data_IF_765359592991
#
_entry.id   IF_765359592991
#
_cell.length_a   1.000
_cell.length_b   1.000
_cell.length_c   1.000
_cell.angle_alpha   90.00
_cell.angle_beta   90.00
_cell.angle_gamma   90.00
#
_symmetry.space_group_name_H-M   'P 1'
#
loop_
_entity.id
_entity.type
_entity.pdbx_description
1 polymer ?
#
# COMPACT_ATOMS: atom_id res chain seq x y z
N UNK A 1 5.71 22.68 13.10
CA UNK A 1 4.41 23.19 14.67
C UNK A 1 3.35 23.00 14.05
N UNK A 2 3.10 23.65 12.79
CA UNK A 2 1.20 23.58 12.54
C UNK A 2 0.63 22.47 12.16
N UNK A 3 1.55 22.05 11.47
CA UNK A 3 0.40 20.10 10.78
C UNK A 3 -0.14 19.37 11.88
N UNK A 4 0.81 19.34 13.60
CA UNK A 4 0.08 18.89 14.29
C UNK A 4 -1.21 19.62 14.68
N UNK A 5 -1.36 20.19 15.19
CA UNK A 5 -2.68 20.85 15.82
C UNK A 5 -3.46 21.00 15.36
N UNK A 6 -3.48 21.63 13.42
CA UNK A 6 -5.09 21.22 12.71
C UNK A 6 -5.31 19.67 12.38
N UNK A 7 -4.23 18.85 12.41
CA UNK A 7 -4.86 17.42 12.67
C UNK A 7 -5.51 16.96 14.17
N UNK A 8 -5.08 17.56 15.03
CA UNK A 8 -6.15 17.17 15.97
C UNK A 8 -7.14 18.04 16.35
N UNK A 9 -7.10 19.40 15.81
CA UNK A 9 -8.61 19.89 15.41
C UNK A 9 -9.23 19.27 14.77
N UNK A 10 -8.98 18.47 13.96
CA UNK A 10 -10.08 17.65 12.67
C UNK A 10 -10.28 16.65 13.71
N UNK A 11 -9.12 16.00 14.63
CA UNK A 11 -10.00 14.63 15.34
C UNK A 11 -10.50 14.44 15.71
N UNK A 12 -10.70 15.76 16.93
CA UNK A 12 -11.69 16.31 17.62
C UNK A 12 -13.36 17.03 17.45
N UNK A 13 -12.98 16.91 15.98
CA UNK A 13 -14.20 17.53 15.19
C UNK A 13 -14.72 16.43 14.64
N UNK A 14 -14.38 15.58 14.42
CA UNK A 14 -14.19 13.85 13.62
C UNK A 14 -16.03 13.21 14.73
N UNK A 15 -16.82 12.96 14.43
CA UNK A 15 -17.82 12.09 15.27
C UNK A 15 -17.54 10.67 15.25
N UNK A 16 -16.31 10.42 14.54
CA UNK A 16 -15.97 8.61 14.52
C UNK A 16 -14.30 8.73 14.56
N UNK A 17 -13.47 7.57 14.76
CA UNK A 17 -11.87 7.08 14.95
C UNK A 17 -11.62 8.05 13.92
N UNK A 18 -10.54 8.79 14.21
CA UNK A 18 -9.25 9.00 13.42
C UNK A 18 -8.89 8.11 12.38
N UNK A 19 -8.66 6.94 12.50
CA UNK A 19 -8.20 5.83 11.86
C UNK A 19 -8.52 5.54 10.52
N UNK A 20 -9.84 6.13 10.50
CA UNK A 20 -10.62 6.16 9.03
C UNK A 20 -10.30 7.28 7.94
N UNK A 21 -9.67 8.12 8.64
CA UNK A 21 -9.23 8.90 7.36
C UNK A 21 -7.52 8.71 7.29
N UNK A 22 -7.44 8.16 8.07
CA UNK A 22 -6.16 7.08 7.23
C UNK A 22 -6.48 6.24 6.93
N UNK A 23 -7.32 5.39 6.93
CA UNK A 23 -7.78 4.19 5.99
C UNK A 23 -7.98 4.69 4.26
N UNK A 24 -8.62 5.92 4.74
CA UNK A 24 -9.34 6.73 3.68
C UNK A 24 -8.24 7.03 2.33
N UNK A 25 -6.66 7.60 3.32
CA UNK A 25 -5.65 8.02 2.54
C UNK A 25 -5.20 6.83 2.24
N UNK A 26 -5.12 5.84 3.22
CA UNK A 26 -4.28 4.36 2.21
C UNK A 26 -5.22 3.96 1.08
N UNK A 27 -6.57 3.88 1.03
CA UNK A 27 -7.22 4.06 -0.15
C UNK A 27 -6.92 4.67 -1.49
N UNK A 28 -6.74 6.16 -0.88
CA UNK A 28 -6.73 6.97 -2.07
C UNK A 28 -5.63 6.66 -2.92
N UNK A 29 -4.19 6.36 -2.09
CA UNK A 29 -2.41 5.98 -2.32
C UNK A 29 -3.05 4.95 -3.12
N UNK A 30 -3.38 3.34 -3.14
CA UNK A 30 -3.89 2.06 -3.22
C UNK A 30 -4.72 2.61 -4.78
N UNK A 31 -5.77 3.33 -4.96
CA UNK A 31 -6.80 3.15 -6.15
C UNK A 31 -5.53 4.07 -7.26
N UNK A 32 -5.01 5.53 -6.50
CA UNK A 32 -4.57 6.58 -7.45
C UNK A 32 -2.60 6.06 -8.13
N UNK A 33 -2.07 5.37 -7.08
CA UNK A 33 -0.16 5.02 -7.49
C UNK A 33 0.14 3.71 -7.41
N UNK A 34 -0.71 2.70 -6.29
CA UNK A 34 -0.06 1.46 -6.51
C UNK A 34 -0.30 0.46 -7.71
N UNK A 35 -1.74 0.77 -8.55
CA UNK A 35 -2.25 0.46 -9.76
C UNK A 35 -1.88 1.22 -11.10
N UNK A 36 -1.42 2.22 -10.89
CA UNK A 36 -0.53 3.31 -12.08
C UNK A 36 0.65 2.16 -12.57
N UNK A 37 1.67 1.97 -12.22
CA UNK A 37 3.05 0.73 -12.26
C UNK A 37 2.42 -0.55 -12.11
N UNK A 38 0.73 -1.27 -11.66
CA UNK A 38 0.80 -2.38 -12.10
C UNK A 38 0.86 -3.46 -13.58
N UNK A 39 1.03 -4.48 -13.80
CA UNK A 39 1.21 -5.59 -15.02
C UNK A 39 0.17 -5.06 -15.70
N UNK A 40 -1.07 -5.07 -15.13
CA UNK A 40 -2.58 -4.67 -15.87
C UNK A 40 -2.46 -3.20 -16.46
N UNK A 41 -1.96 -2.53 -15.32
CA UNK A 41 -1.97 -0.54 -16.65
C UNK A 41 -1.26 -1.15 -17.87
N UNK A 42 0.41 -1.25 -17.56
CA UNK A 42 1.37 -1.75 -18.17
C UNK A 42 0.84 -2.49 -19.30
N UNK A 43 -0.14 -3.53 -19.55
CA UNK A 43 -0.62 -4.15 -19.98
C UNK A 43 -1.59 -3.82 -21.75
N UNK A 44 -2.19 -2.38 -21.20
CA UNK A 44 -2.81 -1.67 -21.79
C UNK A 44 -1.56 -0.80 -22.73
N UNK A 45 -0.53 -0.41 -22.61
CA UNK A 45 0.69 0.47 -23.20
C UNK A 45 1.16 0.21 -24.32
N UNK A 46 1.53 -1.56 -23.98
CA UNK A 46 2.00 -2.72 -24.69
C UNK A 46 1.69 -2.39 -26.31
N UNK A 47 0.87 -2.51 -26.66
CA UNK A 47 0.37 -2.34 -28.23
C UNK A 47 0.52 -0.81 -29.04
N UNK A 48 0.10 0.65 -28.19
CA UNK A 48 0.35 1.56 -28.52
C UNK A 48 1.79 1.63 -29.17
N UNK A 49 2.95 1.57 -27.72
CA UNK A 49 3.97 1.67 -27.32
C UNK A 49 4.36 0.21 -29.05
N UNK A 50 4.24 -0.72 -28.63
CA UNK A 50 4.98 -1.41 -29.85
C UNK A 50 4.92 -0.74 -31.10
N UNK A 51 3.69 -0.66 -31.47
CA UNK A 51 3.34 -0.03 -32.70
C UNK A 51 3.90 1.41 -33.21
N UNK A 52 4.21 2.10 -32.69
CA UNK A 52 4.96 3.41 -32.76
C UNK A 52 6.30 3.20 -32.59
N UNK A 53 6.83 2.75 -31.44
CA UNK A 53 8.35 2.73 -31.37
C UNK A 53 8.74 1.47 -32.09
N UNK A 54 8.02 0.57 -32.37
CA UNK A 54 9.01 -0.77 -32.93
C UNK A 54 9.62 -1.66 -31.91
N UNK A 55 9.12 -1.62 -30.54
CA UNK A 55 9.71 -2.63 -29.27
C UNK A 55 9.12 -3.81 -29.81
N UNK A 56 9.95 -4.73 -29.37
CA UNK A 56 9.51 -6.40 -28.65
C UNK A 56 8.53 -6.26 -27.79
N UNK A 57 7.38 -7.16 -27.48
CA UNK A 57 6.99 -7.40 -26.15
C UNK A 57 8.04 -7.91 -25.12
N UNK A 58 9.01 -8.67 -25.76
CA UNK A 58 9.79 -9.09 -24.39
C UNK A 58 10.00 -8.30 -23.81
N UNK A 59 10.46 -6.76 -24.39
CA UNK A 59 11.43 -5.39 -23.63
C UNK A 59 10.06 -5.31 -22.52
N UNK A 60 9.38 -5.47 -22.43
CA UNK A 60 7.94 -4.82 -21.39
C UNK A 60 8.09 -5.56 -20.45
N UNK A 61 7.94 -7.04 -20.61
CA UNK A 61 8.02 -8.20 -19.70
C UNK A 61 9.64 -8.27 -18.92
N UNK A 62 10.53 -8.30 -19.63
CA UNK A 62 12.00 -7.85 -18.79
C UNK A 62 12.28 -6.85 -18.20
N UNK A 63 11.52 -5.75 -18.16
CA UNK A 63 11.06 -4.29 -17.11
C UNK A 63 10.53 -4.75 -15.96
N UNK A 64 9.43 -5.39 -16.50
CA UNK A 64 8.48 -5.78 -15.30
C UNK A 64 9.49 -6.78 -14.32
N UNK A 65 9.91 -7.83 -14.54
CA UNK A 65 10.68 -8.72 -14.49
C UNK A 65 11.77 -8.33 -13.18
N UNK A 66 12.66 -7.75 -14.16
CA UNK A 66 13.68 -6.72 -13.56
C UNK A 66 13.37 -5.89 -12.21
N UNK A 67 12.29 -5.10 -12.63
CA UNK A 67 11.83 -4.23 -11.70
C UNK A 67 11.48 -5.02 -10.11
N UNK A 68 10.41 -6.24 -10.11
CA UNK A 68 10.62 -7.15 -9.43
C UNK A 68 11.49 -7.87 -8.81
N UNK A 69 12.46 -8.10 -9.61
CA UNK A 69 13.56 -8.77 -8.81
C UNK A 69 14.77 -7.54 -7.77
N UNK A 70 14.79 -6.29 -8.68
CA UNK A 70 15.22 -5.59 -7.67
C UNK A 70 14.71 -5.13 -6.41
N UNK A 71 13.18 -5.28 -6.33
CA UNK A 71 12.16 -5.22 -5.15
C UNK A 71 12.89 -6.12 -3.85
N UNK A 72 13.13 -7.67 -4.03
CA UNK A 72 13.62 -7.93 -3.68
C UNK A 72 14.36 -7.92 -2.98
N UNK A 73 15.52 -7.14 -3.55
CA UNK A 73 17.22 -6.92 -2.58
C UNK A 73 16.75 -5.58 -1.95
N UNK A 74 15.86 -4.29 -2.39
CA UNK A 74 15.75 -3.19 -1.79
C UNK A 74 14.72 -3.52 -0.79
N UNK A 75 13.89 -4.51 -0.34
CA UNK A 75 12.70 -4.19 0.58
C UNK A 75 13.28 -4.32 2.03
N UNK A 76 14.34 -4.89 2.08
CA UNK A 76 15.12 -5.12 3.94
C UNK A 76 15.24 -3.22 4.00
N UNK A 77 16.11 -2.87 3.23
CA UNK A 77 16.38 -1.17 3.25
C UNK A 77 15.26 -0.26 3.12
N UNK A 78 14.01 -0.16 2.59
CA UNK A 78 12.82 -0.14 2.77
C UNK A 78 12.24 0.20 3.83
N UNK A 79 12.18 -1.31 4.22
CA UNK A 79 11.57 -1.19 5.84
C UNK A 79 12.32 -0.51 6.96
N UNK A 80 13.96 -0.34 7.39
CA UNK A 80 13.92 0.10 7.91
C UNK A 80 14.03 1.49 7.81
N UNK A 81 13.65 2.21 6.54
CA UNK A 81 13.57 4.04 6.15
C UNK A 81 12.08 3.85 6.43
N UNK A 82 11.38 3.37 6.67
CA UNK A 82 10.09 3.04 7.05
C UNK A 82 9.72 3.31 8.53
N UNK A 83 10.33 2.43 9.22
CA UNK A 83 10.68 2.71 10.92
C UNK A 83 11.07 3.77 11.54
N UNK A 84 11.91 4.58 10.38
CA UNK A 84 12.60 5.96 11.00
C UNK A 84 11.99 6.97 10.47
N UNK A 85 11.18 7.16 9.48
CA UNK A 85 10.65 8.24 8.79
C UNK A 85 8.70 8.10 8.50
N UNK A 86 8.23 7.04 8.83
CA UNK A 86 7.21 7.30 9.55
C UNK A 86 6.11 6.41 7.79
N UNK A 87 5.16 5.78 7.95
CA UNK A 87 4.08 5.77 6.96
C UNK A 87 3.61 6.39 6.43
N UNK A 88 3.17 7.73 6.78
CA UNK A 88 2.93 8.94 5.41
C UNK A 88 4.01 9.41 4.88
N UNK A 89 4.79 10.01 5.51
CA UNK A 89 6.05 10.93 4.58
C UNK A 89 6.26 9.56 3.34
N UNK A 90 6.49 8.72 4.04
CA UNK A 90 7.12 7.57 2.81
C UNK A 90 6.38 7.05 1.89
N UNK A 91 4.86 7.23 2.33
CA UNK A 91 3.79 6.95 0.97
C UNK A 91 3.69 8.55 0.18
N UNK A 92 3.96 9.26 0.67
CA UNK A 92 3.70 10.70 0.27
C UNK A 92 4.76 10.35 -1.06
N UNK A 93 6.58 10.60 -0.64
CA UNK A 93 7.30 10.20 -1.38
C UNK A 93 7.73 9.59 -2.41
N UNK A 94 6.95 8.15 -2.00
CA UNK A 94 6.76 7.37 -2.91
C UNK A 94 5.81 7.38 -4.51
N UNK A 95 4.63 7.53 -3.99
CA UNK A 95 3.80 8.40 -4.68
C UNK A 95 3.69 9.73 -5.43
N UNK A 96 4.53 10.83 -5.05
CA UNK A 96 5.37 11.75 -5.99
C UNK A 96 6.04 11.19 -6.55
N UNK A 97 7.43 10.71 -6.44
CA UNK A 97 8.42 9.56 -7.26
C UNK A 97 7.34 8.83 -8.12
N UNK A 98 6.64 7.95 -8.36
CA UNK A 98 6.04 7.04 -9.03
C UNK A 98 5.35 8.16 -9.44
N UNK A 99 4.08 9.38 -9.79
CA UNK A 99 4.10 10.26 -10.77
C UNK A 99 4.74 10.77 -11.61
N UNK A 100 5.57 11.36 -11.06
CA UNK A 100 6.82 11.94 -12.00
C UNK A 100 7.35 10.87 -12.70
N UNK A 101 7.72 9.48 -12.09
CA UNK A 101 7.88 8.99 -13.12
C UNK A 101 7.20 7.42 -14.07
N UNK A 102 5.84 8.37 -14.02
CA UNK A 102 4.63 8.12 -14.89
C UNK A 102 4.59 9.21 -15.87
N UNK A 103 4.85 10.54 -15.56
CA UNK A 103 4.52 11.88 -16.43
C UNK A 103 6.24 11.41 -17.44
N UNK A 104 7.32 10.56 -16.76
CA UNK A 104 8.24 10.88 -17.59
C UNK A 104 8.13 9.50 -18.60
N UNK A 105 7.63 8.84 -18.69
CA UNK A 105 7.61 7.92 -18.90
C UNK A 105 6.16 8.06 -20.54
N UNK A 106 6.06 9.49 -20.71
CA UNK A 106 5.87 9.72 -21.65
C UNK A 106 6.48 10.81 -22.89
N UNK A 107 7.53 10.85 -21.86
CA UNK A 107 8.48 11.53 -23.12
C UNK A 107 9.34 10.47 -23.61
N UNK A 108 9.68 9.35 -23.50
CA UNK A 108 10.24 7.74 -23.53
C UNK A 108 10.36 7.55 -25.32
N UNK A 109 11.27 7.82 -26.09
CA UNK A 109 11.98 7.57 -27.12
C UNK A 109 12.68 6.12 -27.40
N UNK A 110 13.25 6.00 -26.39
CA UNK A 110 14.56 4.50 -26.74
C UNK A 110 14.35 3.34 -24.84
N UNK A 111 14.70 2.26 -25.90
CA UNK A 111 14.33 1.19 -24.29
C UNK A 111 15.26 1.57 -23.01
N UNK A 112 16.13 2.34 -23.11
CA UNK A 112 16.73 2.36 -21.54
C UNK A 112 16.25 2.97 -21.05
N UNK A 113 15.92 4.03 -21.70
CA UNK A 113 15.15 5.40 -20.50
C UNK A 113 13.26 4.73 -20.30
N UNK A 114 13.16 3.64 -20.91
CA UNK A 114 11.83 2.67 -20.62
C UNK A 114 12.36 2.14 -19.17
N UNK A 115 13.44 1.21 -19.26
CA UNK A 115 13.90 0.61 -18.26
C UNK A 115 14.35 1.40 -17.21
N UNK A 116 14.64 2.77 -17.31
CA UNK A 116 15.03 3.52 -16.33
C UNK A 116 14.46 4.57 -15.51
N UNK A 117 12.83 4.45 -16.29
CA UNK A 117 11.76 4.80 -15.34
C UNK A 117 10.72 3.70 -15.09
N UNK A 118 10.65 3.07 -15.74
CA UNK A 118 9.61 2.24 -15.26
C UNK A 118 10.08 0.91 -14.48
N UNK A 119 11.59 0.55 -14.34
CA UNK A 119 12.33 -0.53 -13.14
C UNK A 119 12.17 0.01 -11.58
N UNK A 120 12.43 1.08 -11.49
CA UNK A 120 12.13 2.37 -10.14
C UNK A 120 11.17 2.66 -10.30
N UNK A 121 9.57 2.68 -11.02
CA UNK A 121 8.45 2.52 -10.68
C UNK A 121 7.86 1.46 -9.97
N UNK A 122 8.22 0.34 -10.79
CA UNK A 122 7.57 -0.79 -10.68
C UNK A 122 8.37 -1.32 -8.59
N UNK A 123 9.53 -0.98 -8.76
CA UNK A 123 10.37 -0.92 -7.62
C UNK A 123 9.61 -0.43 -6.12
N UNK A 124 9.03 0.96 -6.48
CA UNK A 124 8.88 1.27 -5.80
C UNK A 124 7.22 0.54 -5.29
N UNK A 125 6.17 0.34 -6.41
CA UNK A 125 5.22 -0.22 -5.96
C UNK A 125 5.43 -1.35 -5.05
N UNK A 126 6.09 -2.29 -4.98
CA UNK A 126 6.43 -3.53 -4.60
C UNK A 126 6.92 -3.21 -3.25
N UNK A 127 7.50 -2.20 -3.14
CA UNK A 127 8.76 -2.06 -2.04
C UNK A 127 7.46 -1.19 -0.80
N UNK A 128 7.94 0.60 -1.02
CA UNK A 128 7.45 1.16 -0.19
C UNK A 128 5.65 1.70 -0.45
N UNK A 129 5.19 1.19 -1.42
CA UNK A 129 3.95 1.59 -1.16
C UNK A 129 3.09 0.56 -0.68
N UNK A 130 3.55 -0.38 -0.51
CA UNK A 130 2.98 -2.32 -0.14
C UNK A 130 3.10 -2.23 1.34
N UNK A 131 4.48 -1.67 1.54
CA UNK A 131 4.54 -1.96 2.70
C UNK A 131 4.10 -0.82 3.56
N UNK A 132 4.09 0.63 3.20
CA UNK A 132 3.70 1.66 3.78
C UNK A 132 2.81 1.91 4.30
N UNK A 133 1.58 0.74 3.44
CA UNK A 133 0.19 1.24 3.09
C UNK A 133 -0.47 0.16 4.80
N UNK A 134 0.49 -1.37 4.13
CA UNK A 134 0.15 -1.88 5.17
C UNK A 134 0.48 -2.10 6.82
N UNK A 135 2.03 -1.05 6.87
CA UNK A 135 2.22 -0.62 8.41
C UNK A 135 1.47 0.94 9.01
N UNK A 136 0.76 1.64 7.92
CA UNK A 136 0.13 2.31 8.27
C UNK A 136 -1.83 1.94 9.04
N UNK A 137 -2.02 1.35 8.38
CA UNK A 137 -3.12 0.64 8.80
C UNK A 137 -2.72 0.21 9.83
N UNK A 138 -1.88 -1.01 10.23
CA UNK A 138 -1.60 -1.67 11.33
C UNK A 138 -1.21 -0.99 12.57
N UNK A 139 -0.63 0.28 12.45
CA UNK A 139 -0.25 1.10 13.43
C UNK A 139 -1.62 1.92 13.61
N UNK A 140 -2.83 2.00 13.29
CA UNK A 140 -3.97 2.62 13.50
C UNK A 140 -4.94 1.64 13.73
N UNK A 141 -5.06 0.51 13.44
CA UNK A 141 -6.16 -0.61 13.81
C UNK A 141 -5.26 -1.90 14.72
N UNK A 142 -5.67 -2.23 15.41
CA UNK A 142 -5.82 -3.41 16.28
C UNK A 142 -6.34 -4.11 16.62
N UNK A 143 -7.75 -3.98 16.95
CA UNK A 143 -8.75 -4.89 16.77
C UNK A 143 -9.51 -5.13 15.43
N UNK A 144 -9.51 -3.95 14.90
CA UNK A 144 -10.45 -3.73 13.23
C UNK A 144 -9.29 -3.89 12.37
N UNK A 145 -8.05 -3.98 12.63
CA UNK A 145 -6.74 -4.32 11.51
C UNK A 145 -6.93 -5.54 10.30
N UNK A 146 -7.94 -6.74 10.73
CA UNK A 146 -8.37 -7.04 9.39
C UNK A 146 -9.18 -6.36 8.01
N UNK A 147 -10.53 -5.72 8.67
CA UNK A 147 -11.22 -4.62 7.86
C UNK A 147 -10.36 -3.85 7.32
N UNK A 148 -9.53 -2.95 7.95
CA UNK A 148 -8.40 -1.94 7.42
C UNK A 148 -7.36 -2.09 6.38
N UNK A 149 -7.33 -3.59 6.41
CA UNK A 149 -6.61 -4.30 5.22
C UNK A 149 -7.78 -4.89 4.08
N UNK A 150 -8.26 -5.43 4.45
CA UNK A 150 -9.58 -5.45 3.27
C UNK A 150 -10.42 -4.53 2.58
N UNK A 151 -10.06 -3.33 3.25
CA UNK A 151 -11.04 -1.91 2.11
C UNK A 151 -9.88 -1.48 1.68
N UNK A 152 -8.35 -1.77 1.99
CA UNK A 152 -7.18 -1.43 1.13
C UNK A 152 -7.43 -2.74 -0.10
N UNK A 153 -7.48 -3.40 0.35
CA UNK A 153 -7.47 -4.72 -0.82
C UNK A 153 -8.68 -4.90 -1.86
N UNK A 154 -9.57 -4.27 -1.62
CA UNK A 154 -10.60 -3.95 -2.50
C UNK A 154 -10.50 -2.47 -2.88
N UNK A 155 -9.83 -1.55 -2.69
CA UNK A 155 -9.42 -0.52 -3.47
C UNK A 155 -8.41 -0.76 -4.33
N UNK A 156 -7.34 -1.85 -3.87
CA UNK A 156 -6.25 -2.18 -4.82
C UNK A 156 -7.04 -2.79 -6.03
N UNK A 157 -8.17 -3.86 -6.05
CA UNK A 157 -8.93 -4.10 -6.80
C UNK A 157 -9.69 -3.40 -7.97
N UNK A 158 -10.51 -2.58 -7.07
CA UNK A 158 -10.98 -1.63 -7.75
C UNK A 158 -10.17 -0.90 -8.93
N UNK A 159 -8.95 -0.61 -8.24
CA UNK A 159 -7.95 0.38 -8.91
C UNK A 159 -7.07 -0.54 -10.19
N UNK A 160 -6.82 -1.67 -9.87
CA UNK A 160 -6.56 -2.79 -11.04
C UNK A 160 -7.64 -2.80 -11.91
N UNK A 161 -9.19 -2.23 -11.74
CA UNK A 161 -10.01 -2.54 -13.08
C UNK A 161 -10.60 -0.68 -13.56
N UNK A 162 -10.47 0.03 -12.71
CA UNK A 162 -10.48 1.30 -13.06
C UNK A 162 -9.11 1.94 -13.59
N UNK A 163 -8.29 1.58 -13.28
CA UNK A 163 -6.57 2.49 -13.63
C UNK A 163 -6.51 2.24 -15.57
N UNK A 164 -6.85 0.65 -16.29
CA UNK A 164 -6.28 0.19 -17.19
C UNK A 164 -7.44 0.89 -17.96
N UNK A 165 -8.99 0.74 -17.51
CA UNK A 165 -10.07 1.13 -18.08
C UNK A 165 -9.74 2.76 -18.67
N UNK A 166 -9.09 3.43 -17.94
CA UNK A 166 -9.07 5.27 -18.41
C UNK A 166 -7.85 4.94 -18.98
N UNK A 167 -6.93 4.22 -18.62
CA UNK A 167 -5.69 4.40 -19.48
C UNK A 167 -6.27 4.37 -20.91
N UNK A 168 -7.03 3.25 -20.83
CA UNK A 168 -7.67 2.53 -22.54
C UNK A 168 -8.67 3.60 -23.23
N UNK A 169 -9.11 4.20 -22.16
CA UNK A 169 -9.89 5.36 -23.22
C UNK A 169 -9.07 6.50 -23.05
N UNK A 170 -8.34 6.93 -22.65
CA UNK A 170 -7.51 8.11 -23.05
C UNK A 170 -6.43 7.45 -24.22
N UNK A 171 -6.26 6.56 -24.34
CA UNK A 171 -5.17 5.68 -25.62
C UNK A 171 -5.83 6.12 -26.90
N UNK A 172 -6.92 5.74 -26.88
CA UNK A 172 -8.35 5.80 -27.60
C UNK A 172 -8.65 6.91 -28.26
N UNK A 173 -9.34 8.09 -27.33
CA UNK A 173 -9.72 9.58 -27.60
C UNK A 173 -8.39 10.28 -27.97
N UNK A 174 -7.01 10.22 -27.65
CA UNK A 174 -5.96 10.79 -27.71
C UNK A 174 -4.60 9.86 -27.81
N UNK A 175 -3.75 9.75 -27.46
CA UNK A 175 -2.64 8.94 -27.33
C UNK A 175 -2.20 8.03 -25.99
N UNK A 176 -1.11 7.38 -26.03
CA UNK A 176 -0.66 6.35 -24.74
C UNK A 176 0.08 7.53 -24.23
N UNK A 177 1.06 8.81 -24.66
CA UNK A 177 1.55 9.97 -23.72
C UNK A 177 0.64 10.56 -22.89
N UNK A 178 -0.50 11.24 -23.66
CA UNK A 178 -1.36 11.41 -23.09
C UNK A 178 -1.73 11.09 -21.58
N UNK A 179 -2.07 9.16 -21.74
CA UNK A 179 -2.61 8.45 -20.76
C UNK A 179 -1.31 9.02 -19.82
N UNK A 180 -0.06 8.26 -20.10
CA UNK A 180 0.63 8.77 -18.98
C UNK A 180 0.90 9.98 -18.03
N UNK A 181 0.72 10.77 -18.89
CA UNK A 181 0.91 12.31 -17.93
C UNK A 181 -0.78 12.27 -17.14
N UNK A 182 -1.98 11.93 -17.64
CA UNK A 182 -2.57 11.91 -16.76
C UNK A 182 -2.75 11.15 -15.69
N UNK A 183 -1.67 9.55 -15.63
CA UNK A 183 -2.26 8.91 -14.75
C UNK A 183 -0.88 9.35 -13.79
N UNK A 184 -0.34 10.07 -14.29
CA UNK A 184 1.33 10.51 -13.27
C UNK A 184 0.62 11.76 -12.37
N UNK A 185 -0.50 12.64 -13.28
CA UNK A 185 -1.01 13.98 -11.98
C UNK A 185 -2.05 13.16 -11.31
N UNK A 186 -3.04 12.21 -11.63
CA UNK A 186 -3.72 11.66 -10.91
C UNK A 186 -3.46 10.92 -9.54
N UNK A 187 -1.83 10.12 -10.05
CA UNK A 187 -1.08 9.88 -9.11
C UNK A 187 -0.79 10.97 -7.39
N UNK A 188 -0.46 12.24 -8.60
CA UNK A 188 -0.11 13.43 -7.47
C UNK A 188 -1.24 13.98 -6.69
N UNK A 189 -2.36 14.27 -7.55
CA UNK A 189 -3.75 14.62 -6.86
C UNK A 189 -4.22 13.87 -5.58
N UNK A 190 -4.27 12.53 -5.29
CA UNK A 190 -4.66 11.46 -5.08
C UNK A 190 -3.74 10.60 -3.94
N UNK A 191 -2.45 10.19 -4.49
CA UNK A 191 -1.51 9.42 -3.96
C UNK A 191 -0.56 10.67 -2.61
N UNK A 192 -0.46 12.07 -3.37
CA UNK A 192 0.65 12.16 -2.30
C UNK A 192 -0.28 13.61 -1.79
N UNK A 193 -1.47 14.28 -1.96
CA UNK A 193 -2.18 15.04 -1.02
C UNK A 193 -2.99 14.47 -0.17
N UNK A 194 -3.65 13.57 0.20
CA UNK A 194 -3.96 12.87 1.45
C UNK A 194 -3.11 12.29 2.07
N UNK A 195 -1.79 11.88 1.85
CA UNK A 195 -0.93 11.33 2.72
C UNK A 195 -0.19 12.11 3.65
N UNK A 196 0.37 13.72 2.92
CA UNK A 196 0.58 14.46 3.19
C UNK A 196 -0.57 15.27 4.45
N UNK A 197 -1.32 15.41 4.06
CA UNK A 197 -2.16 16.39 4.77
C UNK A 197 -2.95 15.59 5.96
N UNK A 198 -3.24 14.16 5.69
CA UNK A 198 -4.02 13.36 7.20
C UNK A 198 -3.07 12.58 7.60
N UNK A 199 -2.36 11.67 7.19
CA UNK A 199 -1.39 11.20 8.18
C UNK A 199 -0.54 11.20 8.72
N UNK A 200 -0.90 10.97 10.52
CA UNK A 200 0.52 10.67 11.50
C UNK A 200 1.12 9.81 11.20
N UNK A 201 2.01 9.62 11.98
CA UNK A 201 2.67 8.20 11.63
C UNK A 201 2.39 7.07 13.08
N UNK A 202 1.58 7.79 14.05
CA UNK A 202 0.98 7.20 14.68
C UNK A 202 0.13 7.60 15.43
N UNK A 203 -1.15 6.94 16.18
CA UNK A 203 -1.98 7.68 16.84
C UNK A 203 -1.42 8.07 18.18
N UNK A 204 -0.93 7.66 19.05
CA UNK A 204 -0.13 8.48 19.93
C UNK A 204 0.65 9.73 19.84
N UNK A 205 1.16 10.05 18.80
CA UNK A 205 1.52 11.32 17.95
C UNK A 205 0.57 12.59 18.01
N UNK A 206 -0.53 11.81 18.00
CA UNK A 206 -1.87 13.11 18.00
C UNK A 206 -2.42 12.62 19.61
N UNK A 207 -2.00 11.95 20.26
CA UNK A 207 -2.74 11.80 21.85
C UNK A 207 -3.59 10.96 22.02
N UNK A 208 -3.98 10.45 20.70
CA UNK A 208 -4.99 8.59 20.58
C UNK A 208 -4.58 7.51 21.23
N UNK A 209 -5.63 6.70 21.41
CA UNK A 209 -5.56 5.37 21.72
C UNK A 209 -5.90 4.93 20.07
N UNK A 210 -4.72 3.47 19.96
CA UNK A 210 -5.58 2.95 18.49
C UNK A 210 -6.54 1.90 18.95
N UNK A 211 -7.32 2.28 17.82
CA UNK A 211 -8.59 1.47 17.63
C UNK A 211 -9.74 1.70 19.10
N UNK A 212 -10.22 2.35 19.59
CA UNK A 212 -10.83 2.28 20.80
C UNK A 212 -11.68 1.76 20.44
N UNK A 213 -12.15 0.72 21.07
CA UNK A 213 -13.42 -0.61 21.15
C UNK A 213 -14.16 0.51 21.18
N UNK A 214 -16.04 0.09 20.79
CA UNK A 214 -16.93 0.18 21.62
C UNK A 214 -17.02 0.33 22.83
N UNK A 215 -17.15 1.33 23.71
CA UNK A 215 -17.40 1.77 25.11
C UNK A 215 -17.68 0.90 25.84
N UNK A 216 -17.50 -0.29 26.47
CA UNK A 216 -17.65 -1.18 27.03
C UNK A 216 -18.81 -0.78 28.20
N UNK A 217 -20.38 -0.85 27.99
CA UNK A 217 -20.90 -0.39 28.67
C UNK A 217 -21.02 -0.89 30.21
N UNK A 218 -20.61 0.20 31.19
CA UNK A 218 -20.34 -0.09 32.60
C UNK A 218 -20.97 -1.02 33.61
N UNK A 219 -21.95 -1.55 32.68
CA UNK A 219 -23.48 -2.32 33.34
C UNK A 219 -23.07 -3.99 33.23
N UNK A 220 -21.94 -4.40 31.77
CA UNK A 220 -21.33 -5.31 31.78
C UNK A 220 -20.70 -6.44 32.44
N UNK A 221 -20.03 -5.19 33.60
CA UNK A 221 -19.02 -5.81 34.69
C UNK A 221 -19.39 -6.63 35.74
N UNK A 222 -20.78 -6.14 35.88
CA UNK A 222 -21.38 -7.08 37.15
C UNK A 222 -21.96 -8.28 36.94
N UNK A 223 -21.85 -8.82 35.79
CA UNK A 223 -22.99 -9.67 36.01
C UNK A 223 -21.70 -10.85 34.92
N UNK A 224 -20.63 -10.65 34.13
CA UNK A 224 -20.26 -11.50 33.49
C UNK A 224 -18.70 -11.99 34.45
N UNK A 225 -18.63 -11.48 36.02
CA UNK A 225 -17.18 -11.91 36.64
C UNK A 225 -17.67 -13.47 37.18
N UNK A 226 -18.83 -13.70 37.15
CA UNK A 226 -18.93 -15.10 37.78
C UNK A 226 -19.20 -15.99 36.27
N UNK A 227 -19.70 -15.69 35.38
CA UNK A 227 -19.71 -16.77 33.91
C UNK A 227 -18.17 -16.31 33.43
N UNK A 228 -17.69 -15.49 33.35
CA UNK A 228 -16.80 -15.60 32.92
C UNK A 228 -15.48 -16.10 33.82
N UNK A 229 -15.51 -16.37 34.79
CA UNK A 229 -14.59 -17.13 35.89
C UNK A 229 -14.68 -18.97 35.05
N UNK A 230 -16.23 -18.81 35.06
CA UNK A 230 -16.57 -20.59 34.25
C UNK A 230 -16.04 -20.78 33.19
N UNK A 231 -16.12 -19.76 31.79
CA UNK A 231 -16.17 -19.74 30.36
C UNK A 231 -14.45 -19.90 30.32
N UNK A 232 -13.58 -18.75 31.59
CA UNK A 232 -12.67 -19.09 31.11
C UNK A 232 -11.89 -19.87 31.66
N UNK A 233 -12.29 -20.69 32.47
CA UNK A 233 -11.96 -22.24 32.93
C UNK A 233 -11.72 -23.23 31.96
N UNK A 234 -12.98 -23.03 31.09
CA UNK A 234 -13.88 -24.37 30.04
C UNK A 234 -12.93 -23.98 28.29
N UNK A 235 -12.15 -22.14 28.37
CA UNK A 235 -11.52 -22.06 27.08
C UNK A 235 -10.45 -21.21 27.61
N UNK A 236 -9.70 -22.33 28.03
CA UNK A 236 -7.91 -21.82 28.14
C UNK A 236 -7.18 -21.45 26.40
N UNK A 237 -7.91 -20.43 26.01
CA UNK A 237 -7.23 -19.90 24.62
C UNK A 237 -5.56 -19.68 25.23
N UNK A 238 -4.86 -19.86 24.50
CA UNK A 238 -3.33 -19.59 24.84
C UNK A 238 -3.03 -17.81 24.78
N UNK A 239 -3.58 -16.86 25.69
CA UNK A 239 -2.87 -15.90 25.65
C UNK A 239 -1.85 -15.82 24.35
N UNK A 240 -2.04 -15.44 23.39
CA UNK A 240 -1.30 -14.95 22.48
C UNK A 240 -0.30 -13.49 22.57
N UNK A 241 0.36 -13.73 23.81
CA UNK A 241 1.56 -12.74 23.65
C UNK A 241 2.44 -12.32 22.70
N UNK A 242 1.86 -11.70 21.57
CA UNK A 242 2.77 -11.05 20.39
C UNK A 242 3.95 -10.96 21.01
N UNK A 243 4.71 -12.32 20.32
CA UNK A 243 6.14 -12.45 20.77
C UNK A 243 7.13 -11.73 19.59
N UNK A 244 7.71 -10.55 19.38
CA UNK A 244 8.63 -9.90 18.39
C UNK A 244 9.17 -10.47 18.67
N UNK A 245 9.63 -11.12 17.00
CA UNK A 245 10.70 -11.79 17.02
C UNK A 245 11.87 -10.93 16.03
N UNK A 246 13.00 -11.36 16.12
CA UNK A 246 13.48 -10.68 15.35
C UNK A 246 13.81 -11.59 14.61
N UNK A 247 14.13 -10.75 13.01
CA UNK A 247 14.48 -11.13 11.49
C UNK A 247 15.18 -12.48 11.89
N UNK A 248 16.41 -12.19 12.61
CA UNK A 248 17.70 -13.92 13.14
C UNK A 248 16.74 -14.96 13.18
N UNK A 249 15.17 -14.68 14.76
CA UNK A 249 15.02 -15.19 15.17
C UNK A 249 14.05 -16.03 13.97
N UNK A 250 13.16 -15.28 13.36
CA UNK A 250 12.24 -15.36 12.52
C UNK A 250 12.66 -16.69 11.50
N UNK A 251 13.68 -16.25 10.74
CA UNK A 251 14.26 -16.82 9.68
C UNK A 251 14.78 -18.80 10.13
N UNK A 252 14.77 -18.85 10.91
CA UNK A 252 15.37 -19.61 12.11
C UNK A 252 14.34 -20.92 12.12
N UNK A 253 13.00 -20.37 12.04
CA UNK A 253 11.56 -21.18 12.74
C UNK A 253 11.55 -21.83 10.80
N UNK A 254 10.74 -22.88 11.06
CA UNK A 254 10.21 -23.72 10.11
C UNK A 254 9.00 -23.17 9.53
N UNK A 255 8.15 -22.23 10.57
CA UNK A 255 6.92 -21.92 10.10
C UNK A 255 7.52 -20.48 8.85
N UNK A 256 8.72 -19.86 9.18
CA UNK A 256 8.72 -18.52 7.94
C UNK A 256 9.40 -19.37 6.98
N UNK A 257 9.93 -20.37 6.29
CA UNK A 257 10.07 -21.39 5.97
C UNK A 257 8.08 -21.54 4.63
N UNK A 258 7.85 -22.26 5.68
CA UNK A 258 6.75 -22.86 5.06
C UNK A 258 5.93 -21.34 4.59
N UNK A 259 6.14 -20.60 5.20
CA UNK A 259 5.18 -19.62 5.04
C UNK A 259 6.35 -18.54 3.42
N UNK A 260 6.95 -18.26 3.34
CA UNK A 260 7.49 -18.00 2.28
C UNK A 260 7.71 -18.99 1.07
N UNK A 261 7.60 -19.89 1.22
CA UNK A 261 6.74 -20.77 -0.09
C UNK A 261 5.96 -21.20 -0.11
N UNK A 262 4.38 -20.95 0.40
CA UNK A 262 3.54 -20.71 0.28
C UNK A 262 3.13 -19.67 -0.56
N UNK A 263 3.63 -18.64 0.11
CA UNK A 263 3.40 -16.81 -0.40
C UNK A 263 4.25 -17.29 -2.17
N UNK A 264 5.16 -17.54 -2.22
CA UNK A 264 6.36 -17.44 -3.73
C UNK A 264 4.94 -18.75 -4.39
N UNK A 265 4.87 -19.54 -3.86
CA UNK A 265 4.15 -20.28 -4.95
C UNK A 265 2.61 -19.38 -5.46
N UNK A 266 2.30 -18.97 -4.14
CA UNK A 266 0.88 -17.79 -4.44
C UNK A 266 1.14 -17.06 -5.71
N UNK A 267 1.81 -16.24 -5.99
CA UNK A 267 2.80 -15.12 -6.31
C UNK A 267 2.99 -15.58 -7.66
N UNK A 268 3.66 -17.24 -7.41
CA UNK A 268 4.03 -17.92 -9.15
C UNK A 268 2.77 -18.13 -9.89
N UNK A 269 1.73 -18.82 -9.07
CA UNK A 269 0.43 -19.13 -9.94
C UNK A 269 -0.22 -17.88 -10.00
N UNK A 270 0.01 -16.71 -9.51
CA UNK A 270 -0.93 -15.44 -10.17
C UNK A 270 -0.56 -14.64 -10.80
N UNK A 271 0.98 -14.98 -11.11
CA UNK A 271 1.43 -14.33 -12.31
C UNK A 271 1.64 -15.47 -13.33
N UNK A 272 1.64 -16.50 -13.61
CA UNK A 272 1.09 -17.77 -14.63
C UNK A 272 0.37 -17.93 -15.53
N UNK A 273 -0.55 -16.84 -14.74
CA UNK A 273 -2.29 -16.33 -15.64
C UNK A 273 -2.14 -14.98 -16.40
#
# INVERSE_FOLDING_TARGET
>A
MNSVRWRNQLADSLPFYYGWVIAASTVSVSLSTCTVMAIATLSVFVVPMTQELGWSRGLFSGAVSLGGMCAVFVSPIVGKWLDRSGSGLMLSMASMLTGALAIGLSFVGNPAAFYALYVPGRLIWSGPLELGITTAISNWFIRRRPLGLATDAVAKGAGLAMIPFLAQFIITGWDWRTAWITLGVLTFAFGVIPPILFMARRPEDMGLEPDPGPDRPEEAESVSSQSEATFQALVAEPSFTESSFTVRQAVRTRAFWFLAAFTGAAFMVQAGV
#
